data_IF_232880151296
#
_entry.id   IF_232880151296
#
_cell.length_a   1.000
_cell.length_b   1.000
_cell.length_c   1.000
_cell.angle_alpha   90.00
_cell.angle_beta   90.00
_cell.angle_gamma   90.00
#
_symmetry.space_group_name_H-M   'P 1'
#
loop_
_entity.id
_entity.type
_entity.pdbx_description
1 polymer ?
#
# COMPACT_ATOMS: atom_id res chain seq x y z
N UNK A 1 15.62 -5.81 9.81
CA UNK A 1 16.16 -4.85 9.89
C UNK A 1 15.32 -3.79 8.80
N UNK A 2 15.09 -2.47 8.99
CA UNK A 2 15.11 -1.28 8.19
C UNK A 2 16.50 -1.37 7.53
N UNK A 3 17.63 -1.00 8.75
CA UNK A 3 19.02 -0.75 7.95
C UNK A 3 19.03 -2.30 6.79
N UNK A 4 19.21 -3.31 7.21
CA UNK A 4 19.33 -4.64 6.45
C UNK A 4 18.63 -4.47 5.05
N UNK A 5 17.40 -3.87 4.98
CA UNK A 5 16.63 -3.51 3.65
C UNK A 5 17.16 -1.90 3.08
N UNK A 6 17.90 -1.03 3.66
CA UNK A 6 18.45 -0.61 3.14
C UNK A 6 19.58 -0.32 2.53
N UNK A 7 20.28 -1.02 3.39
CA UNK A 7 21.74 -2.03 2.70
C UNK A 7 21.60 -2.81 1.31
N UNK A 8 20.51 -3.83 1.39
CA UNK A 8 19.85 -4.61 0.57
C UNK A 8 19.55 -3.51 -1.09
N UNK A 9 19.03 -2.39 -0.68
CA UNK A 9 18.83 -1.84 -2.02
C UNK A 9 19.99 -0.52 -2.33
N UNK A 10 20.88 -0.84 -1.82
CA UNK A 10 22.17 0.08 -2.07
C UNK A 10 21.87 1.55 -1.43
N UNK A 11 20.82 1.80 -0.30
CA UNK A 11 20.64 3.46 0.12
C UNK A 11 21.66 3.53 0.97
N UNK A 12 22.38 2.74 1.79
CA UNK A 12 23.40 3.33 2.59
C UNK A 12 24.21 4.43 2.35
N UNK A 13 24.76 4.48 1.19
CA UNK A 13 26.13 5.49 0.73
C UNK A 13 25.58 6.91 0.76
N UNK A 14 24.08 6.85 0.03
CA UNK A 14 23.30 8.09 0.34
C UNK A 14 22.40 8.44 1.73
N UNK A 15 22.49 7.68 2.63
CA UNK A 15 21.80 8.04 3.27
C UNK A 15 22.72 8.44 4.74
N UNK A 16 23.95 7.84 4.68
CA UNK A 16 25.02 8.02 5.52
C UNK A 16 25.78 9.69 5.08
N UNK A 17 25.69 9.78 3.62
CA UNK A 17 26.20 11.08 3.13
C UNK A 17 25.64 12.20 3.68
N UNK A 18 24.33 11.95 3.27
CA UNK A 18 23.31 13.00 4.30
C UNK A 18 22.98 13.06 5.55
N UNK A 19 23.21 12.40 6.63
CA UNK A 19 23.37 11.82 7.76
C UNK A 19 21.97 11.51 8.22
N UNK A 20 21.47 10.74 7.34
CA UNK A 20 19.49 10.44 7.19
C UNK A 20 19.57 9.22 8.55
N UNK A 21 18.32 9.70 9.35
CA UNK A 21 18.11 8.24 10.12
C UNK A 21 17.58 7.36 9.63
N UNK A 22 17.99 5.92 9.91
CA UNK A 22 17.21 4.92 9.03
C UNK A 22 16.46 4.44 10.64
N UNK A 23 15.05 4.30 10.47
CA UNK A 23 14.65 3.93 12.04
C UNK A 23 13.51 2.78 11.84
N UNK A 24 13.59 2.03 12.64
CA UNK A 24 12.18 0.80 13.01
C UNK A 24 11.39 1.24 13.36
N UNK A 25 10.50 0.65 12.57
CA UNK A 25 9.03 1.18 12.96
C UNK A 25 7.96 -0.25 13.78
N UNK A 26 7.48 0.68 14.63
CA UNK A 26 6.79 -0.16 15.83
C UNK A 26 5.00 0.05 16.16
N UNK A 27 4.97 -0.86 16.24
CA UNK A 27 3.32 -1.37 15.79
C UNK A 27 2.91 -0.13 17.78
N UNK A 28 1.64 0.64 17.04
CA UNK A 28 0.96 1.07 18.10
C UNK A 28 -0.72 1.34 17.84
N UNK A 29 -2.15 1.09 18.56
CA UNK A 29 -3.04 0.95 18.09
C UNK A 29 -3.48 2.83 18.16
N UNK A 30 -4.45 2.83 16.94
CA UNK A 30 -4.85 4.20 16.46
C UNK A 30 -6.40 4.12 15.74
N UNK A 31 -6.89 4.59 16.63
CA UNK A 31 -8.48 4.94 15.93
C UNK A 31 -8.79 5.45 14.35
N UNK A 32 -9.38 5.08 13.71
CA UNK A 32 -9.65 5.25 12.36
C UNK A 32 -10.80 6.29 11.81
N UNK A 33 -11.73 6.77 12.80
CA UNK A 33 -13.47 6.52 12.91
C UNK A 33 -13.53 6.11 12.05
N UNK A 34 -13.33 4.82 11.53
CA UNK A 34 -14.23 3.82 10.25
C UNK A 34 -15.20 3.23 11.80
N UNK A 35 -16.30 2.87 10.68
CA UNK A 35 -17.36 1.83 11.91
C UNK A 35 -16.87 0.66 11.65
N UNK A 36 -16.20 0.07 10.29
CA UNK A 36 -15.80 -1.39 10.25
C UNK A 36 -14.16 -1.46 10.50
N UNK A 37 -13.63 -0.64 10.50
CA UNK A 37 -12.11 -0.52 11.22
C UNK A 37 -11.74 -0.04 12.38
N UNK A 38 -12.30 0.23 13.12
CA UNK A 38 -12.46 1.26 14.69
C UNK A 38 -10.77 1.62 15.18
N UNK A 39 -10.29 0.45 14.93
CA UNK A 39 -8.81 0.79 15.36
C UNK A 39 -7.61 -0.34 14.17
N UNK A 40 -6.63 0.76 14.34
CA UNK A 40 -5.58 -0.06 13.26
C UNK A 40 -3.97 0.00 14.00
N UNK A 41 -3.68 -0.86 13.91
CA UNK A 41 -1.76 -1.17 14.22
C UNK A 41 -1.00 -0.43 12.79
N UNK A 42 -0.72 0.68 13.85
CA UNK A 42 0.29 1.43 12.40
C UNK A 42 1.04 1.87 13.40
N UNK A 43 2.72 2.39 13.05
CA UNK A 43 4.22 3.03 13.44
C UNK A 43 3.24 3.95 14.21
N UNK A 44 4.39 3.87 14.84
CA UNK A 44 4.22 4.96 16.26
C UNK A 44 4.96 6.00 15.34
N UNK A 45 6.51 5.93 15.45
CA UNK A 45 7.41 6.64 14.29
C UNK A 45 6.42 7.56 12.82
N UNK A 46 6.00 6.72 12.60
CA UNK A 46 4.95 7.58 11.67
C UNK A 46 4.18 8.21 11.99
N UNK A 47 3.12 8.03 13.06
CA UNK A 47 2.39 8.38 13.19
C UNK A 47 2.15 9.44 14.11
N UNK A 48 3.92 9.92 15.05
CA UNK A 48 4.43 10.79 15.70
C UNK A 48 5.58 11.90 14.84
N UNK A 49 5.14 12.01 13.61
CA UNK A 49 5.87 12.25 12.37
C UNK A 49 4.88 13.68 12.43
N UNK A 50 5.91 14.72 12.27
CA UNK A 50 4.81 16.38 11.96
C UNK A 50 4.43 16.26 10.74
N UNK A 51 5.05 15.89 9.52
CA UNK A 51 5.15 15.53 8.29
C UNK A 51 5.37 13.87 8.05
N UNK A 52 4.46 13.22 7.10
CA UNK A 52 5.06 12.24 6.67
C UNK A 52 4.86 12.17 4.68
N UNK A 53 6.25 11.67 4.63
CA UNK A 53 6.48 11.91 3.16
C UNK A 53 6.68 10.48 2.69
N UNK A 54 5.55 10.22 1.64
CA UNK A 54 5.53 8.92 1.39
C UNK A 54 6.20 8.87 -0.35
N UNK A 55 6.55 7.66 -0.73
CA UNK A 55 7.77 7.61 -1.76
C UNK A 55 6.82 6.52 -2.70
N UNK A 56 5.51 6.35 -3.01
CA UNK A 56 5.40 4.85 -3.69
C UNK A 56 6.39 4.58 -5.17
N UNK A 57 6.13 3.18 -5.55
CA UNK A 57 6.57 2.85 -6.98
C UNK A 57 5.49 2.61 -7.92
N UNK A 58 5.71 2.53 -9.22
CA UNK A 58 4.52 2.18 -10.04
C UNK A 58 4.01 0.80 -10.00
N UNK A 59 3.55 0.36 -9.82
CA UNK A 59 3.99 -1.56 -9.83
C UNK A 59 1.84 -2.20 -10.10
N UNK A 60 1.91 -3.19 -10.93
CA UNK A 60 0.76 -3.87 -10.88
C UNK A 60 1.05 -4.98 -9.96
N UNK A 61 -0.20 -5.63 -9.50
CA UNK A 61 -0.18 -6.23 -8.25
C UNK A 61 -1.30 -7.42 -8.58
N UNK A 62 -1.53 -8.81 -8.21
CA UNK A 62 -2.08 -9.82 -8.48
C UNK A 62 -3.75 -9.60 -7.88
N UNK A 63 -3.41 -9.45 -6.80
CA UNK A 63 -4.18 -9.32 -5.57
C UNK A 63 -5.22 -7.81 -5.47
N UNK A 64 -4.28 -6.52 -6.11
CA UNK A 64 -5.30 -5.42 -6.28
C UNK A 64 -4.94 -4.35 -7.13
N UNK A 65 -5.01 -5.24 -8.24
CA UNK A 65 -4.47 -3.99 -9.54
C UNK A 65 -3.37 -3.47 -9.67
N UNK A 66 -3.01 -2.50 -8.56
CA UNK A 66 -1.42 -1.68 -8.43
C UNK A 66 -1.50 -1.61 -7.30
N UNK A 67 -0.32 -1.01 -7.25
CA UNK A 67 0.26 -0.48 -5.98
C UNK A 67 1.24 0.77 -6.50
N UNK A 68 0.51 1.83 -5.44
CA UNK A 68 0.61 3.29 -5.85
C UNK A 68 0.58 3.72 -4.26
N UNK A 69 -0.02 5.02 -4.22
CA UNK A 69 0.29 5.68 -3.08
C UNK A 69 -0.21 5.24 -1.60
N UNK A 70 -1.67 4.75 -2.17
CA UNK A 70 -2.39 4.67 -0.86
C UNK A 70 -1.97 3.26 -0.14
N UNK A 71 -1.57 2.37 -1.56
CA UNK A 71 -0.63 0.67 -0.88
C UNK A 71 0.48 1.37 -0.54
N UNK A 72 1.49 1.84 -0.82
CA UNK A 72 3.04 1.82 0.25
C UNK A 72 2.08 2.26 1.49
N UNK A 73 1.26 3.17 2.22
CA UNK A 73 1.28 3.49 3.20
C UNK A 73 1.22 2.04 4.21
N UNK A 74 0.36 1.24 3.57
CA UNK A 74 0.28 -0.13 4.10
C UNK A 74 1.86 -0.82 4.93
N UNK A 75 2.80 -0.26 4.44
CA UNK A 75 4.54 -0.01 4.91
C UNK A 75 4.41 0.15 6.10
N UNK A 76 3.71 0.96 6.99
CA UNK A 76 3.28 1.13 8.17
C UNK A 76 3.02 0.35 9.47
N UNK A 77 2.12 -0.37 8.55
CA UNK A 77 1.33 -1.59 9.44
C UNK A 77 2.80 -2.65 9.77
N UNK A 78 3.25 -2.72 10.99
CA UNK A 78 4.06 -3.02 11.23
C UNK A 78 3.75 -4.68 11.53
N UNK A 79 4.50 -5.76 12.01
CA UNK A 79 4.81 -7.22 12.40
C UNK A 79 4.08 -8.33 10.99
N UNK A 80 3.53 -9.12 11.89
CA UNK A 80 2.91 -9.99 11.17
C UNK A 80 0.84 -9.63 10.48
N UNK A 81 0.81 -8.67 11.26
CA UNK A 81 -0.54 -8.39 10.48
C UNK A 81 -0.79 -7.90 9.66
N UNK A 82 0.20 -7.48 8.67
CA UNK A 82 1.01 -7.60 7.15
C UNK A 82 -0.08 -8.93 6.62
N UNK A 83 0.82 -10.11 7.05
CA UNK A 83 0.68 -10.98 6.49
C UNK A 83 -1.13 -11.70 6.47
N UNK A 84 -1.32 -11.54 7.53
CA UNK A 84 -2.89 -11.75 7.87
C UNK A 84 -3.90 -10.92 7.11
N UNK A 85 -3.30 -9.40 7.03
CA UNK A 85 -3.83 -8.75 5.49
C UNK A 85 -4.29 -9.50 4.25
N UNK A 86 -2.64 -9.77 3.99
CA UNK A 86 -2.47 -10.81 2.53
C UNK A 86 -3.91 -11.84 2.73
N UNK A 87 -3.65 -12.54 4.03
CA UNK A 87 -4.66 -14.01 3.60
C UNK A 87 -5.87 -13.30 3.47
N UNK A 88 -6.55 -12.57 4.63
CA UNK A 88 -7.94 -11.76 4.24
C UNK A 88 -8.13 -11.49 3.21
N UNK A 89 -7.53 -10.80 2.46
CA UNK A 89 -7.34 -10.01 0.90
C UNK A 89 -8.10 -11.02 0.07
N UNK A 90 -7.27 -12.67 -0.02
CA UNK A 90 -7.39 -13.40 -0.69
C UNK A 90 -9.45 -13.90 -0.67
N UNK A 91 -10.03 -13.50 0.99
CA UNK A 91 -11.50 -13.71 0.75
C UNK A 91 -12.28 -12.41 0.19
N UNK A 92 -11.68 -11.43 0.44
CA UNK A 92 -12.32 -10.11 0.08
C UNK A 92 -11.37 -9.54 -0.62
N UNK A 93 -11.60 -8.67 -1.35
CA UNK A 93 -10.37 -7.81 -2.02
C UNK A 93 -11.16 -6.37 -1.94
N UNK A 94 -12.64 -5.83 -1.49
CA UNK A 94 -13.03 -4.85 -1.59
C UNK A 94 -12.68 -4.47 0.37
N UNK A 95 -12.77 -5.29 0.83
CA UNK A 95 -12.69 -5.20 2.25
C UNK A 95 -11.41 -4.90 2.13
N UNK A 96 -10.34 -5.43 1.87
CA UNK A 96 -8.84 -5.25 2.06
C UNK A 96 -8.46 -3.83 1.51
N UNK A 97 -8.91 -3.36 -0.19
CA UNK A 97 -9.13 -2.10 -0.82
C UNK A 97 -9.25 -0.90 0.51
N UNK A 98 -10.62 -1.12 0.92
CA UNK A 98 -10.81 -0.34 2.39
C UNK A 98 -10.17 -0.36 3.59
N UNK A 99 -9.25 -0.97 4.40
CA UNK A 99 -8.51 -1.11 5.16
C UNK A 99 -7.57 -0.36 4.27
N UNK A 100 -7.07 -0.67 3.68
CA UNK A 100 -5.89 0.20 2.84
C UNK A 100 -6.12 2.14 3.01
N UNK A 101 -7.33 1.91 2.82
CA UNK A 101 -8.08 3.43 2.31
C UNK A 101 -7.37 3.81 4.05
N UNK A 102 -8.40 3.23 4.60
CA UNK A 102 -8.44 3.86 6.08
C UNK A 102 -7.41 3.71 6.75
N UNK A 103 -5.88 2.84 6.42
CA UNK A 103 -4.72 3.26 6.90
C UNK A 103 -4.35 4.76 6.43
N UNK A 104 -4.24 4.58 4.91
CA UNK A 104 -3.74 6.20 4.54
C UNK A 104 -4.75 7.20 5.07
N UNK A 105 -5.76 7.19 5.13
CA UNK A 105 -5.94 8.14 5.76
C UNK A 105 -6.02 8.77 6.98
N UNK A 106 -5.82 7.17 8.10
CA UNK A 106 -5.64 7.36 9.48
C UNK A 106 -3.67 8.39 9.37
N UNK A 107 -3.01 7.90 7.91
CA UNK A 107 -1.97 8.61 8.52
C UNK A 107 -1.51 9.28 7.58
N UNK A 108 -2.39 10.13 6.96
CA UNK A 108 -2.49 11.44 6.16
C UNK A 108 -1.35 12.14 5.57
N UNK A 109 -0.39 10.91 5.04
CA UNK A 109 0.61 12.33 4.28
C UNK A 109 0.57 13.43 3.98
N UNK A 110 1.52 14.42 4.08
CA UNK A 110 1.24 15.45 3.89
C UNK A 110 1.81 15.81 2.21
N UNK A 111 2.93 14.77 1.92
CA UNK A 111 2.87 15.00 0.07
C UNK A 111 3.42 13.40 0.11
N UNK A 112 3.37 13.36 -1.04
CA UNK A 112 3.29 11.61 -1.80
C UNK A 112 4.03 11.92 -3.29
N UNK A 113 5.05 11.30 -3.30
CA UNK A 113 6.42 11.62 -4.82
C UNK A 113 6.20 10.33 -5.46
N UNK A 114 5.71 9.94 -6.13
CA UNK A 114 5.33 8.55 -6.54
C UNK A 114 6.27 8.60 -8.06
N UNK A 115 6.90 7.74 -7.96
CA UNK A 115 8.20 7.26 -8.87
C UNK A 115 7.73 6.01 -9.72
N UNK A 116 7.42 6.66 -10.81
CA UNK A 116 7.25 5.62 -12.18
C UNK A 116 8.17 6.42 -13.02
N UNK A 117 9.40 6.20 -12.47
CA UNK A 117 10.56 6.24 -13.91
C UNK A 117 10.76 5.22 -14.50
N UNK A 118 10.80 4.12 -13.89
CA UNK A 118 10.63 2.25 -14.16
C UNK A 118 9.72 1.85 -13.23
N UNK A 119 8.16 1.42 -13.71
CA UNK A 119 7.61 1.13 -13.57
C UNK A 119 7.44 -0.84 -12.94
N UNK A 120 6.68 -1.50 -13.28
CA UNK A 120 6.42 -3.14 -12.95
C UNK A 120 5.30 -3.04 -13.49
N UNK A 121 5.24 -4.09 -14.57
CA UNK A 121 3.76 -4.61 -15.06
C UNK A 121 3.77 -5.57 -15.10
N UNK A 122 2.41 -6.52 -15.51
CA UNK A 122 2.29 -8.05 -15.65
C UNK A 122 2.28 -8.69 -14.61
N UNK A 123 2.57 -10.13 -14.22
CA UNK A 123 1.95 -10.73 -13.42
C UNK A 123 3.31 -10.30 -12.11
N UNK A 124 3.14 -9.06 -11.52
CA UNK A 124 3.45 -8.59 -10.08
C UNK A 124 2.88 -8.69 -9.19
N UNK A 125 3.54 -8.94 -8.08
CA UNK A 125 4.72 -8.26 -7.16
C UNK A 125 6.11 -8.42 -7.45
N UNK A 126 6.12 -10.06 -7.96
CA UNK A 126 7.09 -10.76 -7.94
C UNK A 126 6.96 -11.42 -9.34
N UNK A 127 5.99 -11.51 -10.18
CA UNK A 127 6.44 -11.95 -11.58
C UNK A 127 6.38 -11.29 -12.58
N UNK A 128 6.08 -9.66 -12.47
CA UNK A 128 6.16 -8.97 -13.39
C UNK A 128 7.54 -8.24 -13.68
N UNK A 129 7.44 -7.77 -15.07
CA UNK A 129 8.83 -7.01 -15.66
C UNK A 129 8.92 -5.30 -15.36
N UNK A 130 10.21 -5.14 -15.21
CA UNK A 130 10.24 -3.68 -15.27
C UNK A 130 9.75 -2.72 -16.80
N UNK A 131 9.16 -1.94 -16.57
CA UNK A 131 8.58 -0.86 -17.64
C UNK A 131 9.07 0.50 -17.32
N UNK A 132 9.96 0.53 -18.55
CA UNK A 132 10.52 2.53 -18.43
C UNK A 132 8.79 2.94 -19.09
N UNK A 133 8.51 4.07 -17.89
CA UNK A 133 7.40 5.20 -18.18
C UNK A 133 7.82 6.38 -18.10
N UNK A 134 9.00 6.87 -17.62
CA UNK A 134 9.79 8.29 -17.84
C UNK A 134 8.65 8.99 -16.78
N UNK A 135 7.62 8.44 -16.04
CA UNK A 135 7.08 9.28 -14.91
C UNK A 135 7.41 9.56 -13.55
N UNK A 136 7.27 11.09 -13.38
CA UNK A 136 6.83 11.06 -11.99
C UNK A 136 5.75 11.86 -11.71
N UNK A 137 5.25 11.69 -10.49
CA UNK A 137 4.30 12.54 -10.25
C UNK A 137 3.97 13.07 -8.56
N UNK A 138 3.79 14.21 -8.28
CA UNK A 138 3.13 14.76 -6.60
C UNK A 138 2.13 14.86 -6.60
N UNK A 139 1.68 14.83 -4.72
CA UNK A 139 0.73 15.45 -4.54
C UNK A 139 0.09 15.38 -2.97
N UNK A 140 -0.24 16.29 -2.79
CA UNK A 140 -0.47 16.49 -1.25
C UNK A 140 -1.90 15.65 -1.05
N UNK A 141 -2.55 15.30 -1.91
CA UNK A 141 -3.20 14.07 -1.75
C UNK A 141 -3.01 12.76 -2.32
N UNK A 142 -2.74 12.18 -1.50
CA UNK A 142 -2.44 10.50 -1.98
C UNK A 142 -3.88 9.69 -2.99
N UNK A 143 -4.98 10.23 -2.69
CA UNK A 143 -5.68 9.51 -3.34
C UNK A 143 -6.26 10.16 -5.06
N UNK A 144 -6.12 11.45 -4.54
CA UNK A 144 -5.97 12.55 -6.67
C UNK A 144 -4.89 11.47 -6.82
N UNK A 145 -3.79 11.95 -6.09
CA UNK A 145 -2.52 10.88 -6.96
C UNK A 145 -3.02 9.89 -7.73
N UNK A 146 -3.45 8.95 -6.86
CA UNK A 146 -3.49 7.54 -7.43
C UNK A 146 -4.71 7.55 -8.56
N UNK A 147 -5.68 8.27 -8.07
CA UNK A 147 -6.91 8.99 -9.49
C UNK A 147 -6.05 8.97 -10.65
N UNK A 148 -5.27 9.96 -10.76
CA UNK A 148 -4.98 10.12 -11.62
C UNK A 148 -3.44 9.21 -12.42
N UNK A 149 -2.80 8.80 -11.37
CA UNK A 149 -1.66 7.69 -12.05
C UNK A 149 -2.83 6.55 -12.99
N UNK A 150 -3.96 6.32 -12.39
CA UNK A 150 -4.98 5.11 -13.15
C UNK A 150 -5.25 5.69 -14.66
N UNK A 151 -5.60 6.87 -14.46
CA UNK A 151 -6.12 7.44 -15.66
C UNK A 151 -5.03 7.23 -16.49
N UNK A 152 -3.51 7.84 -16.00
CA UNK A 152 -2.14 7.63 -17.54
C UNK A 152 -1.79 6.24 -17.56
N UNK A 153 -2.33 5.14 -16.69
CA UNK A 153 -2.13 3.52 -17.37
C UNK A 153 -2.97 3.49 -17.87
N UNK A 154 -4.44 4.00 -18.12
CA UNK A 154 -5.31 3.82 -18.88
C UNK A 154 -6.40 2.31 -18.28
N UNK A 155 -6.14 2.22 -16.49
CA UNK A 155 -6.73 1.23 -15.89
C UNK A 155 -8.17 1.39 -15.62
N UNK A 156 -9.18 0.95 -15.74
CA UNK A 156 -10.57 1.21 -15.34
C UNK A 156 -10.67 1.28 -13.72
N UNK A 157 -10.74 2.38 -13.32
CA UNK A 157 -10.96 2.95 -11.98
C UNK A 157 -11.43 1.78 -11.10
N UNK A 158 -12.94 0.82 -12.04
CA UNK A 158 -13.56 -0.27 -11.09
C UNK A 158 -12.79 -1.15 -10.82
N UNK A 159 -11.93 -1.57 -11.43
CA UNK A 159 -11.15 -2.46 -11.24
C UNK A 159 -9.94 -2.34 -10.01
N UNK A 160 -9.68 -1.10 -9.58
CA UNK A 160 -8.60 -0.71 -8.18
C UNK A 160 -9.13 -0.44 -7.22
N UNK A 161 -9.23 -1.75 -6.32
CA UNK A 161 -10.13 -1.82 -4.62
C UNK A 161 -9.80 -0.74 -3.91
N UNK A 162 -8.54 0.11 -4.15
CA UNK A 162 -8.64 1.20 -2.93
C UNK A 162 -9.24 2.53 -3.71
N UNK A 163 -9.30 2.37 -5.29
CA UNK A 163 -9.80 3.91 -5.68
C UNK A 163 -11.37 3.39 -5.31
N UNK A 164 -12.29 2.36 -5.58
CA UNK A 164 -13.15 2.04 -5.27
C UNK A 164 -13.70 2.12 -3.98
N UNK A 165 -12.74 1.71 -3.16
CA UNK A 165 -13.07 2.44 -1.54
C UNK A 165 -12.77 3.58 -1.25
N UNK A 166 -11.84 4.60 -1.58
CA UNK A 166 -12.03 6.13 -1.43
C UNK A 166 -13.13 6.86 -2.59
N UNK A 167 -13.19 6.28 -3.05
CA UNK A 167 -15.20 6.77 -4.05
C UNK A 167 -16.00 6.54 -2.88
N UNK A 168 -16.45 5.66 -2.16
CA UNK A 168 -17.69 5.20 -1.44
C UNK A 168 -17.11 6.11 0.04
N UNK A 169 -16.22 6.50 0.18
CA UNK A 169 -16.06 6.86 1.38
C UNK A 169 -15.95 8.63 0.94
N UNK A 170 -15.79 9.16 0.18
CA UNK A 170 -15.94 10.29 0.09
C UNK A 170 -15.08 10.72 -0.06
N UNK A 171 -13.33 10.39 -0.49
CA UNK A 171 -12.28 10.66 -0.24
C UNK A 171 -10.91 10.81 -1.79
N UNK A 172 -12.08 10.07 -2.96
CA UNK A 172 -11.72 10.54 -3.96
C UNK A 172 -12.19 11.28 -4.91
N UNK A 173 -11.31 12.41 -5.30
CA UNK A 173 -11.90 13.06 -6.16
C UNK A 173 -12.09 12.68 -7.28
N UNK A 174 -13.29 13.55 -8.03
CA UNK A 174 -13.56 13.40 -9.44
C UNK A 174 -12.31 14.22 -10.34
N UNK A 175 -11.69 13.09 -11.35
CA UNK A 175 -10.77 13.13 -12.22
C UNK A 175 -10.70 14.78 -12.94
N UNK A 176 -11.89 15.63 -13.19
CA UNK A 176 -11.89 16.53 -13.46
C UNK A 176 -12.14 18.05 -12.47
N UNK A 177 -12.16 17.26 -11.20
CA UNK A 177 -11.67 18.79 -10.18
C UNK A 177 -10.44 18.21 -9.49
N UNK A 178 -9.71 17.79 -10.10
CA UNK A 178 -8.02 17.90 -9.82
C UNK A 178 -7.51 18.65 -10.26
N UNK A 179 -6.51 19.38 -9.95
CA UNK A 179 -5.84 20.29 -10.51
C UNK A 179 -4.54 20.22 -10.67
N UNK A 180 -3.98 20.12 -12.10
CA UNK A 180 -2.96 19.76 -12.54
C UNK A 180 -2.25 20.94 -13.63
N UNK A 181 -1.28 21.23 -11.81
CA UNK A 181 -0.44 22.56 -12.77
C UNK A 181 0.87 22.79 -14.00
N UNK A 182 0.80 21.31 -13.86
CA UNK A 182 2.02 21.10 -14.75
C UNK A 182 1.48 19.96 -15.90
N UNK A 183 1.82 18.86 -16.38
CA UNK A 183 1.16 17.76 -17.30
C UNK A 183 0.21 17.47 -16.45
N UNK A 184 -0.75 16.66 -17.66
CA UNK A 184 -2.34 16.47 -17.50
C UNK A 184 -2.48 14.84 -17.74
N UNK A 185 -3.18 14.13 -17.26
CA UNK A 185 -2.94 12.56 -17.47
C UNK A 185 -3.22 12.28 -19.00
N UNK A 186 -4.46 13.08 -19.83
CA UNK A 186 -4.40 12.85 -21.23
C UNK A 186 -2.83 13.03 -21.87
N UNK A 187 -2.03 13.79 -21.44
CA UNK A 187 -0.33 14.04 -22.12
C UNK A 187 0.10 13.01 -21.96
N UNK A 188 0.09 11.99 -21.23
CA UNK A 188 0.76 11.05 -20.32
C UNK A 188 0.20 9.55 -20.72
N UNK A 189 -0.64 9.27 -21.62
CA UNK A 189 -1.28 8.08 -21.66
C UNK A 189 -0.46 7.15 -21.99
N UNK A 190 -0.35 5.85 -21.19
CA UNK A 190 0.17 4.58 -21.77
C UNK A 190 -0.91 3.58 -22.00
N UNK A 191 -1.23 3.05 -23.26
CA UNK A 191 -2.72 2.43 -23.12
C UNK A 191 -1.86 0.93 -23.43
N UNK A 192 -0.84 0.95 -23.46
CA UNK A 192 -0.02 -0.21 -23.34
C UNK A 192 0.15 -1.34 -22.04
N UNK A 193 -0.25 -0.53 -21.44
CA UNK A 193 0.09 -1.43 -19.54
C UNK A 193 -0.19 -2.66 -19.59
N UNK A 194 0.59 -3.11 -18.87
CA UNK A 194 0.07 -4.76 -19.02
C UNK A 194 -0.75 -4.85 -17.48
N UNK A 195 -1.26 -4.94 -16.90
CA UNK A 195 -1.94 -6.28 -15.81
C UNK A 195 -2.13 -7.44 -16.00
N UNK A 196 -1.71 -8.16 -14.73
CA UNK A 196 -1.63 -9.66 -14.67
C UNK A 196 -2.62 -10.47 -15.76
N UNK A 197 -2.37 -11.64 -16.19
CA UNK A 197 -2.91 -12.18 -16.60
C UNK A 197 -4.57 -12.82 -16.35
N UNK A 198 -4.12 -12.97 -14.64
CA UNK A 198 -5.08 -13.63 -14.05
C UNK A 198 -4.85 -12.86 -12.66
N UNK A 199 -6.42 -12.34 -12.02
CA UNK A 199 -6.21 -11.92 -10.83
C UNK A 199 -6.11 -12.81 -9.81
N UNK A 200 -5.44 -13.13 -9.08
CA UNK A 200 -4.85 -14.23 -8.36
C UNK A 200 -5.76 -14.04 -7.14
N UNK A 201 -6.83 -14.77 -6.35
CA UNK A 201 -7.02 -14.98 -5.36
C UNK A 201 -6.42 -16.06 -4.30
N UNK A 202 -5.08 -15.72 -3.23
CA UNK A 202 -4.15 -16.26 -2.94
C UNK A 202 -5.44 -16.65 -1.75
N UNK A 203 -5.68 -18.19 -2.10
CA UNK A 203 -5.89 -19.32 -1.05
C UNK A 203 -4.46 -19.83 -0.88
N UNK A 204 -3.88 -19.33 0.47
CA UNK A 204 -2.54 -20.20 0.39
C UNK A 204 -3.06 -21.42 1.26
N UNK A 205 -3.06 -22.82 0.24
CA UNK A 205 -2.93 -23.98 0.59
C UNK A 205 -1.23 -23.97 0.53
N UNK A 206 -1.02 -23.99 1.97
CA UNK A 206 0.51 -24.37 2.26
C UNK A 206 1.21 -25.42 1.47
N UNK A 207 2.36 -24.94 1.24
CA UNK A 207 3.78 -25.08 1.55
C UNK A 207 4.64 -24.44 1.31
N UNK A 208 4.26 -22.86 1.06
CA UNK A 208 5.82 -22.55 0.29
C UNK A 208 6.08 -21.19 1.39
N UNK A 209 4.83 -20.71 2.46
CA UNK A 209 5.44 -19.80 3.41
C UNK A 209 6.25 -20.12 4.63
N UNK A 210 6.41 -21.68 4.70
CA UNK A 210 6.84 -22.14 5.82
C UNK A 210 8.33 -22.22 5.96
N UNK A 211 9.65 -22.11 4.81
CA UNK A 211 10.56 -21.92 4.76
C UNK A 211 11.39 -21.14 5.66
N UNK A 212 10.64 -19.76 5.64
CA UNK A 212 11.63 -18.79 5.97
C UNK A 212 10.96 -18.07 7.18
N UNK A 213 9.72 -18.50 7.40
CA UNK A 213 8.92 -18.19 8.71
C UNK A 213 8.98 -19.11 10.02
N UNK A 214 9.21 -20.34 9.90
CA UNK A 214 9.19 -21.01 10.31
C UNK A 214 10.21 -21.11 11.79
N UNK A 215 11.88 -21.11 10.85
CA UNK A 215 13.01 -21.25 11.61
C UNK A 215 13.57 -20.24 12.99
N UNK A 216 12.73 -19.18 12.80
CA UNK A 216 12.32 -18.12 13.97
C UNK A 216 10.82 -18.06 14.72
N UNK A 217 9.65 -18.42 13.92
CA UNK A 217 8.57 -18.98 14.99
C UNK A 217 8.36 -19.84 15.76
N UNK A 218 9.24 -21.29 15.91
CA UNK A 218 9.38 -21.79 17.16
C UNK A 218 9.35 -21.08 18.67
N UNK A 219 10.57 -20.24 19.04
CA UNK A 219 11.08 -20.08 19.83
C UNK A 219 9.96 -19.00 20.84
N UNK A 220 8.84 -18.21 20.17
CA UNK A 220 8.17 -17.56 20.71
C UNK A 220 6.80 -17.35 20.61
N UNK A 221 6.05 -18.05 20.34
CA UNK A 221 5.13 -19.11 20.96
C UNK A 221 3.92 -18.44 22.28
N UNK A 222 4.57 -18.40 22.86
CA UNK A 222 4.04 -17.77 24.39
C UNK A 222 3.79 -16.03 24.41
N UNK A 223 3.23 -15.81 24.64
CA UNK A 223 2.49 -14.16 24.44
C UNK A 223 1.89 -13.23 23.66
N UNK A 224 1.48 -13.76 22.71
CA UNK A 224 0.10 -12.58 22.99
C UNK A 224 -1.18 -12.96 22.65
N UNK A 225 -2.18 -12.28 22.96
CA UNK A 225 -3.69 -12.81 23.18
C UNK A 225 -4.65 -12.62 21.64
N UNK A 226 -4.92 -13.57 20.88
CA UNK A 226 -5.77 -13.41 20.09
C UNK A 226 -7.46 -12.79 20.17
N UNK A 227 -7.44 -12.37 21.33
CA UNK A 227 -8.68 -12.38 21.56
C UNK A 227 -9.86 -11.05 21.20
N UNK A 228 -9.19 -10.65 20.39
CA UNK A 228 -9.33 -8.80 20.38
C UNK A 228 -10.49 -8.67 18.75
N UNK A 229 -10.32 -9.78 18.15
CA UNK A 229 -11.11 -9.54 16.98
C UNK A 229 -12.61 -10.51 17.00
N UNK A 230 -12.88 -11.29 17.70
CA UNK A 230 -14.34 -11.81 17.77
C UNK A 230 -15.41 -11.32 18.68
N UNK A 231 -15.97 -10.02 18.55
CA UNK A 231 -17.39 -9.34 18.35
C UNK A 231 -17.93 -8.24 17.56
N UNK A 232 -18.91 -8.80 16.44
CA UNK A 232 -20.42 -7.65 16.63
C UNK A 232 -20.73 -7.93 15.62
N UNK A 233 -21.16 -9.79 14.84
CA UNK A 233 -22.35 -10.34 14.22
C UNK A 233 -23.19 -10.13 14.96
N UNK A 234 -24.77 -9.87 15.20
CA UNK A 234 -25.55 -9.70 15.52
C UNK A 234 -25.90 -8.28 16.62
N UNK A 235 -26.67 -7.62 16.06
CA UNK A 235 -28.01 -7.06 17.09
C UNK A 235 -28.83 -6.45 15.90
N UNK A 236 -30.13 -7.24 15.64
CA UNK A 236 -31.19 -6.32 15.13
C UNK A 236 -31.78 -5.60 15.97
#
# INVERSE_FOLDING_TARGET
>A
SARGVAEANGYLPLVEALGLPIVELHGQRYETGSADFGSLLLSRETMSADVVINLPKVKSHVQLTLTLGVKNLFGCVPGKMKAWWHMEAGKDRQRFGEMLVQTAQTINPGLTILDGIIGHEGNGPSGGEPRDLGLLAASTDVFALDRAVVEILSVDPQQVPTLVAAQQLGLSSELQAIAFPLLRPETLKITDWQLPEKLVPIDFGLPRVLRSTFKHLYIRLIKEPFAAYASHAQRT
#
